data_IF_546936554930
#
_entry.id   IF_546936554930
#
_cell.length_a   1.000
_cell.length_b   1.000
_cell.length_c   1.000
_cell.angle_alpha   90.00
_cell.angle_beta   90.00
_cell.angle_gamma   90.00
#
_symmetry.space_group_name_H-M   'P 1'
#
loop_
_entity.id
_entity.type
_entity.pdbx_description
1 polymer ?
#
# COMPACT_ATOMS: atom_id res chain seq x y z
N UNK A 1 8.81 8.98 -6.91
CA UNK A 1 9.16 7.79 -5.44
C UNK A 1 9.17 8.40 -4.36
N UNK A 2 10.46 9.67 -4.37
CA UNK A 2 10.42 10.08 -3.17
C UNK A 2 9.31 10.68 -2.91
N UNK A 3 8.75 11.63 -3.89
CA UNK A 3 7.58 12.35 -2.99
C UNK A 3 6.64 11.35 -2.53
N UNK A 4 6.08 10.06 -2.90
CA UNK A 4 4.98 9.61 -2.76
C UNK A 4 5.12 8.85 -1.12
N UNK A 5 6.90 8.65 -0.91
CA UNK A 5 6.88 8.14 0.60
C UNK A 5 7.52 9.46 1.23
N UNK A 6 7.85 10.53 1.03
CA UNK A 6 7.42 11.78 1.99
C UNK A 6 5.78 11.61 2.32
N UNK A 7 4.64 11.97 1.26
CA UNK A 7 3.41 12.00 1.62
C UNK A 7 3.55 10.61 2.66
N UNK A 8 3.07 9.45 2.16
CA UNK A 8 3.18 8.62 3.35
C UNK A 8 4.04 8.85 4.71
N UNK A 9 4.93 8.99 4.90
CA UNK A 9 5.36 9.50 6.17
C UNK A 9 5.01 10.66 6.72
N UNK A 10 4.92 11.95 5.78
CA UNK A 10 3.41 12.57 6.61
C UNK A 10 2.52 12.54 7.19
N UNK A 11 1.76 11.71 6.37
CA UNK A 11 0.38 11.73 7.02
C UNK A 11 0.71 10.58 7.80
N UNK A 12 1.33 9.50 8.03
CA UNK A 12 1.37 8.81 9.56
C UNK A 12 2.48 9.13 10.39
N UNK A 13 2.89 10.26 10.42
CA UNK A 13 4.08 10.84 11.09
C UNK A 13 3.46 10.90 12.51
N UNK A 14 2.36 11.61 12.39
CA UNK A 14 1.66 11.69 13.99
C UNK A 14 0.32 10.94 14.29
N UNK A 15 0.77 9.93 13.54
CA UNK A 15 -0.85 8.91 13.82
C UNK A 15 -0.37 7.82 14.48
N UNK A 16 -0.68 7.38 15.92
CA UNK A 16 -1.33 5.83 16.29
C UNK A 16 -1.30 4.94 15.04
N UNK A 17 -1.12 4.15 15.44
CA UNK A 17 -1.75 2.99 14.79
C UNK A 17 -3.47 2.14 14.70
N UNK A 18 -4.22 3.15 15.94
CA UNK A 18 -5.60 2.84 16.26
C UNK A 18 -5.98 4.13 15.14
N UNK A 19 -5.89 5.26 15.45
CA UNK A 19 -5.89 6.50 14.60
C UNK A 19 -6.00 6.28 12.86
N UNK A 20 -4.70 6.07 12.37
CA UNK A 20 -4.54 5.24 11.19
C UNK A 20 -5.51 3.92 10.87
N UNK A 21 -5.62 2.83 11.68
CA UNK A 21 -7.17 2.02 11.21
C UNK A 21 -8.34 2.43 11.45
N UNK A 22 -8.56 3.57 12.45
CA UNK A 22 -9.95 4.56 12.14
C UNK A 22 -10.03 5.00 10.79
N UNK A 23 -9.07 5.80 10.14
CA UNK A 23 -9.14 6.40 9.40
C UNK A 23 -8.79 5.99 7.82
N UNK A 24 -10.15 6.12 7.60
CA UNK A 24 -10.07 5.26 5.53
C UNK A 24 -9.80 6.29 4.80
N UNK A 25 -10.07 7.47 4.73
CA UNK A 25 -8.93 8.74 4.32
C UNK A 25 -7.21 8.26 4.04
N UNK A 26 -6.94 8.29 5.37
CA UNK A 26 -5.08 8.00 5.35
C UNK A 26 -5.14 6.89 4.63
N UNK A 27 -5.72 5.53 5.06
CA UNK A 27 -5.32 4.29 4.32
C UNK A 27 -5.46 4.42 2.84
N UNK A 28 -6.80 4.90 2.27
CA UNK A 28 -6.41 5.13 0.61
C UNK A 28 -5.63 6.16 0.23
N UNK A 29 -5.38 7.20 0.82
CA UNK A 29 -4.48 8.13 0.57
C UNK A 29 -2.71 7.17 0.53
N UNK A 30 -2.04 5.97 1.55
CA UNK A 30 -0.96 5.58 1.73
C UNK A 30 -1.43 4.70 0.60
N UNK A 31 -2.35 3.67 0.58
CA UNK A 31 -2.52 2.64 -0.37
C UNK A 31 -2.29 3.09 -2.03
N UNK A 32 -2.45 4.39 -2.31
CA UNK A 32 -2.39 5.40 -3.21
C UNK A 32 -0.85 5.80 -3.91
N UNK A 33 -0.11 6.25 -2.63
CA UNK A 33 0.97 6.43 -2.84
C UNK A 33 2.10 5.17 -3.07
N UNK A 34 1.88 4.07 -2.50
CA UNK A 34 2.32 2.87 -2.73
C UNK A 34 1.74 2.05 -4.21
N UNK A 35 1.01 2.49 -4.64
CA UNK A 35 0.56 2.40 -6.13
C UNK A 35 1.13 3.50 -6.95
N UNK A 36 1.77 4.24 -6.70
CA UNK A 36 2.42 5.10 -7.53
C UNK A 36 4.02 4.83 -7.44
N UNK A 37 4.75 4.30 -6.31
CA UNK A 37 5.90 3.82 -6.25
C UNK A 37 5.87 2.64 -7.06
N UNK A 38 4.91 2.07 -6.61
CA UNK A 38 5.20 0.55 -7.64
C UNK A 38 5.20 0.67 -9.03
N UNK A 39 4.22 1.56 -9.64
CA UNK A 39 4.32 1.93 -10.89
C UNK A 39 5.65 2.43 -11.35
N UNK A 40 5.94 3.41 -11.05
CA UNK A 40 7.68 3.85 -11.12
C UNK A 40 8.47 3.31 -11.17
N UNK A 41 8.57 1.62 -9.90
CA UNK A 41 9.38 0.53 -9.76
C UNK A 41 9.32 -0.01 -11.18
N UNK A 42 7.92 -0.19 -11.60
CA UNK A 42 7.70 -1.21 -13.24
C UNK A 42 8.19 -0.83 -14.06
N UNK A 43 7.77 1.03 -14.62
CA UNK A 43 8.77 1.90 -15.32
C UNK A 43 9.98 1.62 -15.39
N UNK A 44 10.71 1.99 -14.48
CA UNK A 44 11.95 1.67 -14.10
C UNK A 44 12.83 -0.10 -15.03
N UNK A 45 11.94 -0.75 -14.24
CA UNK A 45 12.48 -2.19 -15.01
C UNK A 45 12.28 -1.96 -16.66
N UNK A 46 11.16 -1.06 -17.20
CA UNK A 46 10.89 -1.09 -18.74
C UNK A 46 11.86 -0.46 -19.30
N UNK A 47 12.28 0.66 -18.97
CA UNK A 47 12.51 2.14 -19.66
C UNK A 47 14.38 1.56 -19.66
N UNK A 48 15.04 1.04 -18.39
CA UNK A 48 16.21 0.78 -18.07
C UNK A 48 16.69 -0.32 -17.18
N UNK A 49 16.42 -1.31 -18.18
CA UNK A 49 16.60 -2.33 -17.51
C UNK A 49 18.04 -3.09 -16.89
N UNK A 50 19.37 -2.40 -17.82
CA UNK A 50 20.52 -3.03 -16.81
C UNK A 50 20.05 -1.53 -15.58
N UNK A 51 20.11 -1.09 -15.20
CA UNK A 51 19.63 0.04 -13.76
C UNK A 51 18.90 -1.13 -12.53
N UNK A 52 18.10 -1.45 -13.32
CA UNK A 52 16.85 -2.49 -12.95
C UNK A 52 17.60 -3.82 -12.43
N UNK A 53 18.31 -4.20 -13.39
CA UNK A 53 19.44 -5.71 -12.46
C UNK A 53 20.55 -5.10 -11.66
N UNK A 54 21.14 -3.75 -11.88
CA UNK A 54 21.96 -3.54 -10.86
C UNK A 54 21.59 -3.32 -9.56
N UNK A 55 20.46 -2.94 -9.49
CA UNK A 55 19.48 -2.78 -8.12
C UNK A 55 18.56 -4.02 -7.89
N UNK A 56 18.65 -5.08 -7.39
CA UNK A 56 17.24 -6.01 -6.86
C UNK A 56 16.77 -6.34 -6.44
N UNK A 57 16.71 -5.25 -4.99
CA UNK A 57 16.34 -5.21 -3.88
C UNK A 57 15.09 -4.42 -4.04
N UNK A 58 15.10 -3.80 -5.62
CA UNK A 58 13.61 -2.58 -5.95
C UNK A 58 12.50 -3.95 -6.73
N UNK A 59 11.92 -4.35 -5.85
CA UNK A 59 11.01 -5.33 -6.82
C UNK A 59 9.94 -4.90 -7.37
N UNK A 60 10.04 -4.56 -8.66
CA UNK A 60 9.36 -3.50 -9.28
C UNK A 60 8.38 -4.94 -10.04
N UNK A 61 7.67 -6.22 -9.13
CA UNK A 61 6.57 -6.52 -9.07
C UNK A 61 5.23 -6.17 -8.23
N UNK A 62 6.22 -5.35 -7.40
CA UNK A 62 4.99 -5.04 -6.08
C UNK A 62 3.75 -4.03 -7.21
N UNK A 63 3.71 -3.50 -7.66
CA UNK A 63 2.57 -2.72 -8.01
C UNK A 63 1.24 -3.92 -7.85
N UNK A 64 1.20 -4.99 -8.14
CA UNK A 64 -0.09 -5.74 -8.63
C UNK A 64 -0.32 -6.11 -7.01
N UNK A 65 0.68 -6.46 -6.69
CA UNK A 65 0.57 -7.47 -5.12
C UNK A 65 0.05 -6.74 -4.36
N UNK A 66 0.83 -5.55 -4.00
CA UNK A 66 0.88 -4.77 -2.81
C UNK A 66 -0.85 -3.91 -2.48
N UNK A 67 -1.49 -3.45 -3.54
CA UNK A 67 -2.96 -3.54 -3.30
C UNK A 67 -3.55 -4.88 -2.67
N UNK A 68 -3.82 -5.64 -3.07
CA UNK A 68 -4.35 -6.67 -2.66
C UNK A 68 -4.24 -7.16 -1.27
N UNK A 69 -2.16 -6.99 -0.89
CA UNK A 69 -1.93 -7.32 0.35
C UNK A 69 -2.20 -6.26 1.56
N UNK A 70 -2.15 -4.74 1.09
CA UNK A 70 -2.47 -3.74 2.09
C UNK A 70 -3.85 -4.09 2.45
N UNK A 71 -4.54 -4.38 1.09
CA UNK A 71 -5.96 -4.59 1.30
C UNK A 71 -6.42 -5.75 2.31
N UNK A 72 -6.16 -6.82 2.26
CA UNK A 72 -6.25 -7.87 2.98
C UNK A 72 -5.43 -7.67 4.35
N UNK A 73 -4.12 -7.23 4.56
CA UNK A 73 -3.09 -7.32 6.26
C UNK A 73 -4.28 -5.85 7.03
N UNK A 74 -4.38 -4.48 6.27
CA UNK A 74 -5.34 -3.58 6.91
C UNK A 74 -6.51 -3.98 7.45
N UNK A 75 -7.37 -4.93 6.41
CA UNK A 75 -8.54 -5.42 6.64
C UNK A 75 -9.19 -6.84 7.77
N UNK A 76 -7.98 -7.34 7.55
CA UNK A 76 -8.09 -8.64 8.50
C UNK A 76 -7.82 -8.58 9.48
N UNK A 77 -7.05 -7.12 10.23
CA UNK A 77 -6.87 -6.77 11.45
C UNK A 77 -8.22 -6.34 12.12
N UNK A 78 -8.98 -5.67 11.35
CA UNK A 78 -10.28 -5.44 11.90
C UNK A 78 -11.59 -5.63 12.31
N UNK A 79 -10.96 -7.37 12.12
CA UNK A 79 -12.45 -8.38 12.44
C UNK A 79 -12.31 -9.02 14.14
N UNK A 80 -10.44 -8.53 14.37
CA UNK A 80 -10.20 -9.01 15.87
C UNK A 80 -10.88 -8.14 16.41
N UNK A 81 -11.52 -6.71 16.56
CA UNK A 81 -11.57 -5.76 17.08
C UNK A 81 -13.17 -5.98 17.53
N UNK A 82 -13.90 -7.37 17.45
CA UNK A 82 -15.15 -7.36 17.77
C UNK A 82 -16.62 -7.27 16.87
N UNK A 83 -16.36 -7.23 15.05
CA UNK A 83 -17.21 -7.22 14.36
C UNK A 83 -17.22 -9.11 13.79
N UNK A 84 -18.60 -9.72 13.97
CA UNK A 84 -18.45 -11.18 12.94
C UNK A 84 -17.54 -10.71 11.42
N UNK A 85 -17.06 -11.89 11.12
CA UNK A 85 -16.70 -12.40 10.03
C UNK A 85 -17.76 -12.17 8.68
N UNK A 86 -18.90 -11.98 8.66
CA UNK A 86 -19.98 -12.08 7.62
C UNK A 86 -20.34 -10.99 7.50
N UNK A 87 -20.05 -9.93 8.48
CA UNK A 87 -20.13 -8.45 7.60
C UNK A 87 -19.12 -7.73 6.94
N UNK A 88 -18.14 -8.31 6.51
CA UNK A 88 -17.02 -7.52 6.50
C UNK A 88 -16.96 -7.85 4.57
N UNK A 89 -17.42 -8.88 3.76
CA UNK A 89 -17.54 -9.02 2.69
C UNK A 89 -17.60 -7.61 1.33
N UNK A 90 -16.95 -7.42 1.02
CA UNK A 90 -16.94 -6.24 -0.47
C UNK A 90 -17.84 -7.26 -1.29
N UNK A 91 -18.55 -6.08 -1.86
CA UNK A 91 -19.31 -6.94 -2.71
C UNK A 91 -18.11 -6.76 -4.17
N UNK A 92 -18.17 -8.01 -4.41
CA UNK A 92 -17.07 -8.14 -5.64
C UNK A 92 -17.74 -7.80 -6.96
N UNK A 93 -17.58 -7.25 -7.37
CA UNK A 93 -18.21 -6.38 -8.89
C UNK A 93 -16.21 -6.15 -9.89
#
# INVERSE_FOLDING_TARGET
MLQAIERIETYTAAMTEAEFLASRLVQDAVIRNFEIIGEAAGNLQRVAPEIAAAHPEIPGHLPRGLRNFLVHVYWVRRCIQGLEYRDCRPAQS
#
